data_IF_837026506514
#
_entry.id   IF_837026506514
#
_cell.length_a   1.000
_cell.length_b   1.000
_cell.length_c   1.000
_cell.angle_alpha   90.00
_cell.angle_beta   90.00
_cell.angle_gamma   90.00
#
_symmetry.space_group_name_H-M   'P 1'
#
loop_
_entity.id
_entity.type
_entity.pdbx_description
1 polymer ?
#
# COMPACT_ATOMS: atom_id res chain seq x y z
N UNK A 1 -13.04 -9.86 18.69
CA UNK A 1 -11.95 -8.89 19.41
C UNK A 1 -11.95 -8.15 18.06
N UNK A 2 -12.02 -6.78 18.02
CA UNK A 2 -12.13 -5.70 17.10
C UNK A 2 -10.10 -5.22 17.22
N UNK A 3 -9.76 -5.51 15.65
CA UNK A 3 -8.57 -5.21 15.14
C UNK A 3 -7.79 -3.87 16.27
N UNK A 4 -8.36 -3.13 16.53
CA UNK A 4 -7.80 -1.73 17.25
C UNK A 4 -7.26 -2.18 18.57
N UNK A 5 -7.63 -3.23 19.14
CA UNK A 5 -7.25 -3.00 20.69
C UNK A 5 -6.44 -4.34 20.12
N UNK A 6 -5.78 -4.88 19.33
CA UNK A 6 -4.48 -6.07 18.97
C UNK A 6 -3.50 -5.20 19.77
N UNK A 7 -2.73 -6.24 20.04
CA UNK A 7 -0.96 -6.14 20.84
C UNK A 7 -0.56 -6.46 19.39
N UNK A 8 0.20 -5.08 18.68
CA UNK A 8 1.21 -4.91 17.63
C UNK A 8 2.76 -4.90 18.27
N UNK A 9 3.60 -6.35 18.19
CA UNK A 9 5.21 -5.98 18.15
C UNK A 9 6.17 -5.77 17.31
N UNK A 10 7.13 -5.13 17.58
CA UNK A 10 7.82 -4.56 16.75
C UNK A 10 8.99 -5.73 16.61
N UNK A 11 9.15 -5.85 15.17
CA UNK A 11 10.19 -6.66 14.94
C UNK A 11 11.22 -6.53 13.90
N UNK A 12 12.46 -6.59 13.80
CA UNK A 12 13.47 -6.66 12.67
C UNK A 12 13.19 -7.12 11.48
N UNK A 13 13.25 -6.81 10.72
CA UNK A 13 13.02 -7.83 9.31
C UNK A 13 14.50 -8.27 8.71
N UNK A 14 14.94 -8.91 7.78
CA UNK A 14 16.62 -9.42 7.12
C UNK A 14 17.02 -8.37 6.87
N UNK A 15 16.53 -7.83 5.98
CA UNK A 15 16.71 -5.94 5.25
C UNK A 15 16.92 -5.08 5.91
N UNK A 16 16.63 -5.44 7.68
CA UNK A 16 16.89 -4.61 8.75
C UNK A 16 15.92 -3.03 9.01
N UNK A 17 14.93 -3.08 8.13
CA UNK A 17 13.88 -2.45 8.03
C UNK A 17 13.16 -3.12 9.23
N UNK A 18 12.06 -2.39 9.94
CA UNK A 18 10.72 -2.97 11.25
C UNK A 18 9.78 -3.57 10.20
N UNK A 19 9.18 -4.68 10.94
CA UNK A 19 7.90 -4.76 10.68
C UNK A 19 7.11 -4.74 12.34
N UNK A 20 5.55 -4.79 12.09
CA UNK A 20 4.90 -5.01 13.34
C UNK A 20 4.03 -6.61 12.94
N UNK A 21 4.06 -7.51 14.23
CA UNK A 21 3.64 -8.49 14.04
C UNK A 21 3.09 -8.43 15.24
N UNK A 22 1.45 -9.00 14.76
CA UNK A 22 -0.33 -9.28 15.77
C UNK A 22 -0.14 -10.78 16.07
N UNK A 23 0.17 -10.79 17.49
CA UNK A 23 0.21 -12.24 17.71
C UNK A 23 -0.91 -13.20 17.41
N UNK A 24 -2.89 -12.40 17.94
CA UNK A 24 -3.88 -12.85 17.85
C UNK A 24 -4.44 -13.06 16.21
N UNK A 25 -3.93 -12.31 15.37
CA UNK A 25 -4.07 -12.96 14.18
C UNK A 25 -2.83 -13.50 12.86
N UNK A 26 -1.31 -13.89 14.11
CA UNK A 26 -0.25 -15.06 13.56
C UNK A 26 -0.01 -14.18 11.96
N UNK A 27 0.11 -12.79 12.24
CA UNK A 27 0.35 -12.08 10.81
C UNK A 27 1.46 -10.69 11.23
N UNK A 28 1.78 -10.47 10.24
CA UNK A 28 2.68 -9.28 9.83
C UNK A 28 2.58 -8.33 9.06
N UNK A 29 2.88 -6.80 9.42
CA UNK A 29 2.33 -5.80 8.40
C UNK A 29 3.48 -6.25 7.01
N UNK A 30 4.43 -6.63 7.14
CA UNK A 30 5.09 -6.60 6.05
C UNK A 30 6.47 -8.17 6.33
N UNK A 31 6.55 -8.61 5.30
CA UNK A 31 7.30 -9.47 5.37
C UNK A 31 8.50 -9.83 6.34
N UNK A 32 8.47 -11.10 6.67
CA UNK A 32 9.65 -10.55 7.46
C UNK A 32 11.78 -10.84 6.93
N UNK A 33 11.13 -11.38 5.47
CA UNK A 33 12.55 -11.69 4.09
C UNK A 33 13.32 -10.48 3.76
N UNK A 34 12.43 -9.27 4.54
CA UNK A 34 12.46 -7.68 4.01
C UNK A 34 11.13 -6.70 3.86
N UNK A 35 11.21 -6.01 4.69
CA UNK A 35 10.06 -5.32 4.53
C UNK A 35 9.87 -3.81 3.30
N UNK A 36 11.11 -3.35 3.25
CA UNK A 36 11.67 -2.58 2.53
C UNK A 36 11.67 -2.96 1.01
N UNK A 37 12.45 -4.18 0.90
CA UNK A 37 12.96 -4.45 -0.19
C UNK A 37 11.47 -5.19 -0.83
N UNK A 38 10.63 -5.39 -0.08
CA UNK A 38 9.21 -5.95 -0.85
C UNK A 38 8.47 -5.21 -0.69
N UNK A 39 8.50 -4.05 -0.25
CA UNK A 39 7.57 -3.31 -0.21
C UNK A 39 8.02 -1.78 -2.03
N UNK A 40 8.77 -2.09 -1.93
CA UNK A 40 9.73 -1.44 -3.05
C UNK A 40 9.66 -1.83 -4.71
N UNK A 41 10.04 -3.14 -4.52
CA UNK A 41 9.65 -4.23 -5.51
C UNK A 41 8.21 -3.77 -6.11
N UNK A 42 7.38 -4.54 -5.26
CA UNK A 42 5.95 -4.81 -5.96
C UNK A 42 5.56 -3.34 -6.24
N UNK A 43 5.36 -2.28 -5.08
CA UNK A 43 4.61 -1.29 -4.82
C UNK A 43 5.18 -0.02 -6.19
N UNK A 44 6.78 0.42 -6.05
CA UNK A 44 7.50 1.24 -6.85
C UNK A 44 7.72 0.44 -7.99
N UNK A 45 8.41 -0.84 -8.54
CA UNK A 45 9.02 -1.41 -9.30
C UNK A 45 8.35 -1.84 -10.41
N UNK A 46 6.99 -2.80 -9.80
CA UNK A 46 6.05 -3.44 -10.38
C UNK A 46 4.69 -2.50 -10.63
N UNK A 47 4.35 -1.90 -9.51
CA UNK A 47 3.19 -1.03 -9.68
C UNK A 47 4.07 0.43 -10.47
N UNK A 48 4.19 1.29 -9.10
CA UNK A 48 4.39 3.12 -9.66
C UNK A 48 5.25 3.66 -11.00
N UNK A 49 6.00 2.50 -11.64
CA UNK A 49 6.63 2.91 -12.89
C UNK A 49 5.83 2.28 -13.81
N UNK A 50 4.98 1.63 -13.83
CA UNK A 50 4.10 0.50 -14.84
C UNK A 50 3.28 2.01 -15.16
N UNK A 51 2.80 3.02 -14.99
CA UNK A 51 2.10 4.05 -15.15
C UNK A 51 3.08 5.51 -15.80
N UNK A 52 2.06 5.84 -16.97
CA UNK A 52 2.63 6.66 -17.56
C UNK A 52 1.72 7.88 -18.10
N UNK A 53 1.73 8.26 -16.65
CA UNK A 53 0.77 9.94 -16.74
C UNK A 53 1.84 11.01 -15.76
N UNK A 54 1.02 12.07 -16.29
CA UNK A 54 2.18 13.45 -15.13
C UNK A 54 1.31 13.72 -14.09
N UNK A 55 -0.04 12.74 -14.08
CA UNK A 55 -0.96 12.88 -12.76
C UNK A 55 -1.44 11.58 -12.59
N UNK A 56 -0.77 10.97 -11.20
CA UNK A 56 -1.04 9.70 -10.89
C UNK A 56 -2.34 9.68 -9.81
N UNK A 57 -3.51 9.31 -10.00
CA UNK A 57 -4.38 9.09 -8.92
C UNK A 57 -4.33 7.55 -8.28
N UNK A 58 -3.29 7.54 -7.18
CA UNK A 58 -3.27 6.14 -6.56
C UNK A 58 -4.11 6.48 -5.30
N UNK A 59 -4.87 4.67 -5.00
CA UNK A 59 -5.65 4.39 -4.05
C UNK A 59 -5.02 3.55 -3.38
N UNK A 60 -4.05 3.22 -2.05
CA UNK A 60 -3.69 2.03 -1.25
C UNK A 60 -4.92 1.36 -0.60
N UNK A 61 -5.05 0.22 -0.51
CA UNK A 61 -6.04 -0.73 0.54
C UNK A 61 -5.17 -0.97 1.77
N UNK A 62 -5.23 -0.29 2.97
CA UNK A 62 -3.96 -0.56 3.97
C UNK A 62 -3.16 0.28 4.03
N UNK A 63 -3.31 1.25 4.90
CA UNK A 63 -2.34 2.10 5.04
C UNK A 63 -0.96 1.88 5.60
N UNK A 64 -1.79 0.52 7.06
CA UNK A 64 -0.93 -0.09 7.90
C UNK A 64 0.20 1.16 8.14
N UNK A 65 1.76 0.56 7.85
CA UNK A 65 2.68 1.86 8.34
C UNK A 65 3.16 2.91 8.11
N UNK A 66 2.70 2.79 7.25
CA UNK A 66 2.99 4.23 6.21
C UNK A 66 4.13 3.86 4.97
N UNK A 67 5.03 2.58 4.97
CA UNK A 67 5.71 2.31 4.13
C UNK A 67 5.70 2.64 2.39
N UNK A 68 4.44 2.08 2.08
CA UNK A 68 4.25 2.32 0.56
C UNK A 68 4.25 3.60 0.21
N UNK A 69 3.56 4.75 0.93
CA UNK A 69 3.26 5.83 0.71
C UNK A 69 4.87 6.84 1.06
N UNK A 70 5.47 6.75 2.04
CA UNK A 70 6.72 7.26 2.24
C UNK A 70 7.93 6.65 0.80
N UNK A 71 8.03 5.64 0.41
CA UNK A 71 8.87 5.32 -0.61
C UNK A 71 7.75 5.60 -2.02
N UNK A 72 7.07 5.83 -2.34
CA UNK A 72 6.29 6.73 -3.55
C UNK A 72 6.42 8.15 -3.30
N UNK A 73 6.71 8.82 -2.34
CA UNK A 73 6.94 10.13 -2.23
C UNK A 73 8.31 10.20 -2.41
N UNK A 74 9.20 9.27 -1.41
CA UNK A 74 10.80 9.45 -1.99
C UNK A 74 10.25 9.37 -3.64
N UNK A 75 10.08 8.33 -3.98
CA UNK A 75 10.54 7.91 -5.90
C UNK A 75 9.97 9.14 -6.48
N UNK A 76 8.65 10.20 -5.84
CA UNK A 76 8.48 10.86 -6.80
C UNK A 76 9.18 11.99 -6.83
N UNK A 77 9.80 12.12 -5.57
CA UNK A 77 10.94 13.47 -5.23
C UNK A 77 11.50 13.69 -6.12
N UNK A 78 12.54 12.04 -5.95
CA UNK A 78 13.88 11.68 -6.51
C UNK A 78 14.18 11.31 -7.95
N UNK A 79 13.11 10.95 -8.49
CA UNK A 79 12.93 9.68 -10.11
C UNK A 79 12.07 10.17 -10.65
N UNK A 80 10.63 10.68 -10.43
CA UNK A 80 9.59 10.83 -10.84
C UNK A 80 9.25 12.45 -10.94
N UNK A 81 10.34 13.69 -10.81
CA UNK A 81 10.44 14.67 -11.15
C UNK A 81 9.52 15.74 -11.57
N UNK A 82 8.89 15.09 -13.27
CA UNK A 82 8.06 15.42 -13.17
C UNK A 82 6.66 15.28 -13.82
N UNK A 83 6.25 14.65 -12.14
CA UNK A 83 4.95 13.75 -12.32
C UNK A 83 4.72 14.15 -10.96
N UNK A 84 2.95 14.21 -10.92
CA UNK A 84 2.46 14.42 -9.89
C UNK A 84 1.74 13.23 -9.11
N UNK A 85 1.58 12.93 -7.71
CA UNK A 85 1.08 11.89 -7.53
C UNK A 85 0.21 12.45 -6.50
N UNK A 86 -1.37 12.24 -6.72
CA UNK A 86 -2.73 11.97 -5.67
C UNK A 86 -2.94 10.68 -4.80
N UNK A 87 -2.00 10.71 -3.63
CA UNK A 87 -2.19 9.88 -2.91
C UNK A 87 -3.53 9.49 -1.85
N UNK A 88 -4.26 8.80 -2.30
CA UNK A 88 -5.30 8.14 -1.44
C UNK A 88 -5.04 6.31 -1.36
N UNK A 89 -5.06 6.48 0.65
CA UNK A 89 -5.01 5.44 1.40
C UNK A 89 -5.90 5.20 2.25
N UNK A 90 -6.75 4.17 2.57
CA UNK A 90 -7.91 3.72 3.29
C UNK A 90 -7.33 2.89 4.64
N UNK A 91 -7.71 3.17 5.75
CA UNK A 91 -6.72 2.24 6.87
C UNK A 91 -8.39 2.15 7.95
N UNK A 92 -8.27 1.18 8.27
CA UNK A 92 -9.54 0.68 9.37
C UNK A 92 -8.97 1.22 10.84
N UNK A 93 -7.79 0.33 11.05
CA UNK A 93 -6.97 0.66 12.42
C UNK A 93 -6.02 1.37 12.40
N UNK A 94 -5.81 3.00 12.39
CA UNK A 94 -4.59 3.83 12.27
C UNK A 94 -3.59 3.28 13.24
N UNK A 95 -1.94 3.48 13.12
CA UNK A 95 -1.04 2.97 13.73
C UNK A 95 -0.96 4.23 15.35
N UNK A 96 -1.18 4.21 16.48
CA UNK A 96 -0.51 5.03 17.66
C UNK A 96 0.81 5.73 17.61
N UNK A 97 0.72 7.23 17.59
CA UNK A 97 2.04 7.90 17.58
C UNK A 97 2.87 6.86 17.74
N UNK A 98 3.29 6.33 19.02
CA UNK A 98 4.23 5.48 20.02
C UNK A 98 4.20 4.20 18.83
N UNK A 99 3.78 3.62 18.38
CA UNK A 99 4.54 2.63 17.57
C UNK A 99 4.58 3.30 15.99
N UNK A 100 4.10 4.49 15.55
CA UNK A 100 5.41 4.87 14.21
C UNK A 100 6.25 5.47 14.85
N UNK A 101 6.39 6.19 16.01
CA UNK A 101 7.94 6.35 16.45
C UNK A 101 8.77 5.09 16.23
N UNK A 102 8.58 4.58 16.58
CA UNK A 102 9.38 3.01 17.04
C UNK A 102 9.70 2.44 15.64
N UNK A 103 9.35 2.73 14.08
CA UNK A 103 9.60 2.55 13.40
C UNK A 103 10.77 3.15 12.89
N UNK A 104 11.65 2.09 11.95
CA UNK A 104 13.17 3.34 11.36
C UNK A 104 12.84 3.41 10.15
N UNK A 105 11.82 3.80 9.50
CA UNK A 105 11.16 4.07 7.88
C UNK A 105 12.22 5.35 7.47
N UNK A 106 12.11 6.39 8.28
CA UNK A 106 12.73 7.80 8.67
C UNK A 106 14.27 7.36 8.16
N UNK A 107 14.98 6.80 8.89
CA UNK A 107 16.31 6.45 8.75
C UNK A 107 16.73 5.53 7.65
N UNK A 108 15.67 4.53 7.86
CA UNK A 108 16.80 3.77 6.64
C UNK A 108 15.85 3.55 5.45
N UNK A 109 15.03 4.15 5.00
CA UNK A 109 14.51 4.42 3.23
C UNK A 109 14.77 5.90 3.05
N UNK A 110 14.54 6.56 3.55
CA UNK A 110 14.85 8.40 3.29
C UNK A 110 15.76 9.19 4.17
N UNK A 111 16.92 8.66 4.81
CA UNK A 111 17.41 9.05 5.74
C UNK A 111 18.07 10.35 5.51
N UNK A 112 17.88 11.19 4.39
CA UNK A 112 18.24 12.80 4.31
C UNK A 112 17.14 13.66 4.49
N UNK A 113 15.86 12.97 4.25
CA UNK A 113 14.73 13.32 4.67
C UNK A 113 14.44 12.54 5.72
N UNK A 114 14.41 12.33 6.65
CA UNK A 114 14.25 11.12 7.75
C UNK A 114 12.61 11.93 8.41
N UNK A 115 12.81 12.80 8.65
CA UNK A 115 11.29 13.58 9.29
C UNK A 115 10.49 13.47 8.65
N UNK A 116 10.41 13.54 7.13
CA UNK A 116 9.60 12.92 6.08
C UNK A 116 8.36 11.98 6.70
N UNK A 117 8.92 10.53 7.35
CA UNK A 117 7.81 9.80 7.82
C UNK A 117 6.93 10.00 8.89
N UNK A 118 7.86 10.68 9.71
CA UNK A 118 6.69 11.42 10.85
C UNK A 118 5.75 12.83 10.09
N UNK A 119 6.20 13.16 9.28
CA UNK A 119 5.07 14.13 8.70
C UNK A 119 4.46 13.83 7.77
N UNK A 120 4.69 12.57 6.91
CA UNK A 120 3.34 11.48 6.58
C UNK A 120 2.42 10.57 7.10
N UNK A 121 2.67 10.54 9.04
CA UNK A 121 1.65 10.23 10.16
C UNK A 121 0.97 11.44 10.63
N UNK A 122 1.88 12.06 10.59
CA UNK A 122 1.21 13.30 11.23
C UNK A 122 0.10 13.88 10.64
N UNK A 123 0.34 13.79 9.09
CA UNK A 123 -1.21 14.52 8.16
C UNK A 123 -2.32 13.88 8.88
N UNK A 124 -2.90 15.00 8.86
CA UNK A 124 -4.75 14.66 9.62
C UNK A 124 -4.96 13.93 8.42
N UNK A 125 -5.89 12.72 9.27
CA UNK A 125 -7.23 11.58 8.87
C UNK A 125 -8.25 12.25 7.84
N UNK A 126 -8.72 11.97 6.85
CA UNK A 126 -10.15 12.63 6.14
C UNK A 126 -9.89 13.76 5.37
N UNK A 127 -9.00 14.32 5.06
CA UNK A 127 -8.24 15.63 5.14
C UNK A 127 -7.25 15.17 3.71
N UNK A 128 -7.19 15.97 2.86
CA UNK A 128 -6.01 16.52 1.76
C UNK A 128 -5.14 17.29 1.67
N UNK A 129 -3.97 16.61 1.89
CA UNK A 129 -2.72 17.45 2.59
C UNK A 129 -1.55 17.90 1.59
N UNK A 130 -1.56 18.55 1.25
CA UNK A 130 0.08 18.68 0.29
C UNK A 130 1.35 18.47 1.14
N UNK A 131 1.92 17.64 0.74
CA UNK A 131 3.33 17.04 1.68
C UNK A 131 4.52 17.54 0.81
N UNK A 132 4.31 17.79 -0.41
CA UNK A 132 5.39 18.90 -1.34
C UNK A 132 4.37 19.30 -2.66
N UNK A 133 5.01 20.50 -2.99
CA UNK A 133 4.16 20.43 -4.95
C UNK A 133 3.41 19.74 -5.62
N UNK A 134 4.08 18.70 -5.46
CA UNK A 134 3.57 16.97 -6.41
C UNK A 134 3.48 15.93 -5.73
N UNK A 135 2.89 16.12 -4.67
CA UNK A 135 2.75 14.59 -3.75
C UNK A 135 1.40 15.33 -2.64
N UNK A 136 0.35 15.10 -3.05
CA UNK A 136 -0.49 15.07 -2.16
C UNK A 136 -1.31 13.97 -1.46
N UNK A 137 -1.23 13.71 -0.02
CA UNK A 137 -1.79 12.68 0.77
C UNK A 137 -3.16 13.39 1.08
N UNK A 138 -3.86 12.12 1.08
CA UNK A 138 -5.12 11.72 1.31
C UNK A 138 -5.50 10.56 2.18
N UNK A 139 -5.45 10.84 3.60
CA UNK A 139 -5.22 9.17 4.21
C UNK A 139 -6.54 9.45 4.87
N UNK A 140 -7.94 8.17 4.32
CA UNK A 140 -8.96 8.01 4.98
C UNK A 140 -8.65 6.71 6.09
N UNK A 141 -9.34 7.41 7.68
CA UNK A 141 -10.17 6.19 8.31
C UNK A 141 -11.47 5.81 8.45
N UNK A 142 -11.14 4.64 7.75
CA UNK A 142 -12.38 3.64 7.45
C UNK A 142 -12.80 2.55 7.06
N UNK A 143 -13.51 1.76 6.41
CA UNK A 143 -14.00 0.34 6.39
C UNK A 143 -13.61 0.57 4.88
N UNK A 144 -12.65 0.39 3.79
CA UNK A 144 -12.54 0.27 2.66
C UNK A 144 -13.68 -0.65 1.93
N UNK A 145 -14.64 -1.13 2.36
CA UNK A 145 -15.73 -1.41 2.01
C UNK A 145 -16.67 -0.93 1.84
N UNK A 146 -16.71 0.34 2.83
CA UNK A 146 -17.77 1.15 3.11
C UNK A 146 -17.54 2.77 2.24
N UNK A 147 -16.61 2.95 2.67
CA UNK A 147 -15.88 4.46 1.79
C UNK A 147 -15.78 4.43 0.45
N UNK A 148 -16.30 5.91 0.38
CA UNK A 148 -16.07 6.12 -1.47
C UNK A 148 -15.08 5.64 -1.62
N UNK A 149 -14.66 5.62 -3.00
CA UNK A 149 -13.66 5.48 -3.70
C UNK A 149 -13.32 6.64 -4.67
N UNK A 150 -12.05 7.12 -4.78
CA UNK A 150 -12.14 8.40 -5.77
C UNK A 150 -12.11 7.72 -7.50
N UNK A 151 -12.87 8.33 -8.09
CA UNK A 151 -12.75 8.34 -9.65
C UNK A 151 -11.71 8.04 -10.00
N UNK A 152 -11.37 7.20 -11.00
CA UNK A 152 -10.61 7.15 -12.61
C UNK A 152 -8.88 7.44 -11.66
N UNK A 153 -9.26 6.20 -10.77
CA UNK A 153 -7.92 5.77 -10.05
C UNK A 153 -6.83 5.31 -11.23
N UNK A 154 -5.73 5.65 -11.16
CA UNK A 154 -4.71 5.04 -12.39
C UNK A 154 -3.62 4.01 -11.72
N UNK A 155 -3.57 4.24 -10.36
CA UNK A 155 -2.90 2.85 -9.76
C UNK A 155 -3.28 2.45 -8.42
N UNK A 156 -3.66 1.18 -7.98
CA UNK A 156 -3.70 0.56 -7.06
C UNK A 156 -2.93 -0.40 -6.25
N UNK A 157 -2.88 0.03 -4.91
CA UNK A 157 -1.68 -0.78 -4.23
C UNK A 157 -3.00 -1.65 -3.60
N UNK A 158 -3.11 -2.68 -3.72
CA UNK A 158 -3.87 -3.76 -2.82
C UNK A 158 -3.36 -4.69 -1.53
N UNK A 159 -3.11 -4.06 -0.62
CA UNK A 159 -1.85 -4.53 0.12
C UNK A 159 -2.58 -4.55 1.61
N UNK A 160 -4.21 -5.50 1.40
CA UNK A 160 -4.81 -5.75 2.94
C UNK A 160 -3.94 -6.85 2.92
N UNK A 161 -4.65 -7.29 4.94
CA UNK A 161 -3.59 -8.43 5.27
C UNK A 161 -4.04 -9.96 4.36
N UNK A 162 -3.25 -10.68 4.69
CA UNK A 162 -3.35 -12.01 3.85
C UNK A 162 -5.20 -11.99 3.70
N UNK A 163 -5.81 -13.30 2.36
CA UNK A 163 -6.82 -14.17 2.04
C UNK A 163 -7.69 -14.68 3.61
N UNK A 164 -7.29 -15.46 4.32
CA UNK A 164 -7.16 -16.15 5.36
C UNK A 164 -7.44 -15.05 6.74
N UNK A 165 -6.80 -13.86 6.45
CA UNK A 165 -7.17 -12.90 7.81
C UNK A 165 -7.84 -11.64 7.60
N UNK A 166 -8.35 -11.31 6.33
CA UNK A 166 -9.43 -10.49 5.54
C UNK A 166 -9.74 -10.74 4.31
N UNK A 167 -10.65 -11.70 4.50
CA UNK A 167 -11.51 -12.42 3.58
C UNK A 167 -12.40 -11.52 2.69
N UNK A 168 -12.99 -10.30 3.74
CA UNK A 168 -13.78 -9.55 2.82
C UNK A 168 -12.79 -8.23 1.93
N UNK A 169 -11.67 -8.43 2.15
CA UNK A 169 -10.96 -7.71 1.00
C UNK A 169 -10.56 -8.56 0.09
N UNK A 170 -10.49 -9.92 -0.12
CA UNK A 170 -10.42 -10.17 -1.50
C UNK A 170 -11.93 -11.01 -1.60
N UNK A 171 -12.57 -10.48 -1.71
CA UNK A 171 -14.06 -10.82 -2.35
C UNK A 171 -14.57 -10.34 -3.80
N UNK A 172 -14.91 -11.13 -4.43
CA UNK A 172 -15.86 -10.78 -6.19
C UNK A 172 -16.25 -9.22 -5.60
N UNK A 173 -17.12 -8.90 -4.49
CA UNK A 173 -17.59 -7.22 -4.73
C UNK A 173 -16.65 -6.27 -4.30
N UNK A 174 -15.73 -6.79 -3.74
CA UNK A 174 -14.39 -5.79 -3.31
C UNK A 174 -13.55 -5.37 -4.71
N UNK A 175 -13.29 -6.71 -5.55
CA UNK A 175 -12.66 -6.60 -6.82
C UNK A 175 -13.29 -6.26 -7.44
N UNK A 176 -14.90 -6.23 -8.03
CA UNK A 176 -15.54 -5.80 -8.74
C UNK A 176 -15.78 -4.12 -8.08
N UNK A 177 -15.38 -3.41 -6.89
CA UNK A 177 -15.48 -2.06 -7.07
C UNK A 177 -14.38 -1.43 -7.16
N UNK A 178 -13.13 -1.77 -6.91
CA UNK A 178 -11.70 -1.82 -7.17
C UNK A 178 -11.63 -1.42 -8.95
N UNK A 179 -12.33 -2.64 -9.65
CA UNK A 179 -12.68 -2.20 -11.25
C UNK A 179 -13.30 -1.30 -11.82
N UNK A 180 -14.56 -0.77 -11.18
CA UNK A 180 -15.34 -0.20 -11.50
C UNK A 180 -14.63 1.48 -11.39
N UNK A 181 -14.09 1.68 -10.23
CA UNK A 181 -13.05 3.31 -9.74
C UNK A 181 -11.69 3.01 -10.52
N UNK A 182 -11.04 2.03 -11.27
CA UNK A 182 -10.06 2.47 -12.27
C UNK A 182 -10.56 3.13 -13.44
N UNK A 183 -9.11 3.65 -13.73
CA UNK A 183 -9.61 4.35 -15.09
C UNK A 183 -8.88 3.16 -16.10
N UNK A 184 -9.24 3.62 -17.12
CA UNK A 184 -8.77 2.52 -18.72
C UNK A 184 -7.09 2.87 -18.18
N UNK A 185 -6.71 1.92 -18.78
CA UNK A 185 -5.13 1.20 -18.68
C UNK A 185 -4.74 1.48 -17.22
N UNK A 186 -5.70 1.72 -15.67
CA UNK A 186 -5.14 1.27 -14.73
C UNK A 186 -3.70 0.74 -14.20
N UNK A 187 -3.09 0.17 -13.38
CA UNK A 187 -1.99 -0.87 -13.11
C UNK A 187 -2.86 -1.08 -11.54
N UNK A 188 -3.16 -2.60 -11.20
CA UNK A 188 -3.30 -3.07 -9.85
C UNK A 188 -1.57 -3.80 -9.75
N UNK A 189 -1.12 -3.90 -8.17
CA UNK A 189 -0.29 -4.24 -7.83
C UNK A 189 -0.91 -4.77 -6.36
N UNK A 190 -0.59 -6.02 -5.92
CA UNK A 190 -0.53 -6.61 -5.08
C UNK A 190 0.84 -7.97 -4.28
N UNK A 191 0.98 -8.11 -3.59
CA UNK A 191 1.65 -9.44 -3.20
C UNK A 191 1.16 -10.87 -2.60
N UNK A 192 -0.13 -10.85 -3.20
CA UNK A 192 -0.79 -11.96 -2.68
C UNK A 192 -0.82 -12.33 -3.94
N UNK A 193 -0.13 -13.94 -4.61
CA UNK A 193 -0.20 -14.52 -5.99
C UNK A 193 -0.80 -15.78 -6.00
N UNK A 194 -2.29 -15.82 -5.05
CA UNK A 194 -2.83 -16.60 -4.87
C UNK A 194 -4.02 -17.24 -6.18
N UNK A 195 -3.87 -18.28 -6.47
CA UNK A 195 -5.09 -18.41 -7.63
C UNK A 195 -6.49 -18.32 -7.57
N UNK A 196 -6.70 -18.31 -6.66
CA UNK A 196 -8.06 -17.61 -6.38
C UNK A 196 -8.40 -15.81 -6.51
N UNK A 197 -7.26 -15.60 -5.90
CA UNK A 197 -7.10 -13.70 -5.93
C UNK A 197 -7.08 -13.57 -7.67
N UNK A 198 -6.08 -13.94 -8.25
CA UNK A 198 -5.63 -13.92 -9.95
C UNK A 198 -7.57 -14.39 -10.24
N UNK A 199 -7.70 -15.50 -10.02
CA UNK A 199 -9.34 -14.98 -10.86
C UNK A 199 -10.32 -14.36 -10.54
N UNK A 200 -10.54 -14.18 -9.17
CA UNK A 200 -11.20 -13.03 -8.98
C UNK A 200 -11.18 -12.06 -9.55
N UNK A 201 -9.70 -11.20 -9.68
CA UNK A 201 -9.62 -10.16 -10.05
C UNK A 201 -9.93 -10.32 -11.69
N UNK A 202 -9.59 -11.03 -12.24
CA UNK A 202 -10.22 -11.67 -13.54
C UNK A 202 -11.43 -11.60 -14.21
N UNK A 203 -12.67 -12.06 -13.07
CA UNK A 203 -13.64 -12.14 -13.63
C UNK A 203 -14.09 -10.80 -12.71
N UNK A 204 -13.65 -9.51 -12.67
CA UNK A 204 -13.74 -8.67 -12.44
C UNK A 204 -13.42 -7.49 -13.80
N UNK A 205 -12.85 -8.16 -14.27
CA UNK A 205 -12.41 -7.64 -15.80
C UNK A 205 -11.02 -7.36 -16.00
N UNK A 206 -10.05 -7.11 -15.00
CA UNK A 206 -8.68 -7.05 -14.98
C UNK A 206 -7.84 -8.01 -15.68
N UNK A 207 -6.97 -7.93 -17.05
CA UNK A 207 -6.10 -8.62 -17.03
C UNK A 207 -5.11 -8.65 -16.57
N UNK A 208 -4.76 -10.09 -15.57
CA UNK A 208 -3.76 -10.02 -14.48
C UNK A 208 -2.86 -11.15 -14.71
N UNK A 209 -1.65 -10.89 -14.83
CA UNK A 209 -0.18 -11.37 -14.82
C UNK A 209 0.24 -11.80 -13.75
N UNK A 210 1.51 -12.85 -13.88
CA UNK A 210 2.26 -13.27 -12.72
C UNK A 210 3.66 -12.43 -12.78
N UNK A 211 4.57 -12.09 -12.30
CA UNK A 211 5.68 -11.17 -12.27
C UNK A 211 6.38 -12.17 -10.90
N UNK A 212 7.63 -12.29 -11.81
CA UNK A 212 8.27 -12.57 -10.09
C UNK A 212 8.70 -11.91 -9.43
N UNK A 213 8.59 -12.37 -7.89
CA UNK A 213 8.16 -12.11 -6.73
C UNK A 213 9.88 -11.74 -6.26
N UNK A 214 10.13 -10.73 -4.77
CA UNK A 214 10.68 -10.69 -4.30
C UNK A 214 11.32 -11.57 -3.65
N UNK A 215 12.61 -11.43 -2.75
CA UNK A 215 13.26 -12.86 -2.07
C UNK A 215 12.35 -13.21 -0.92
N UNK A 216 11.57 -14.40 -0.93
CA UNK A 216 10.67 -15.04 -0.09
C UNK A 216 9.72 -15.34 -0.90
N UNK A 217 9.10 -14.82 -1.81
CA UNK A 217 7.99 -14.60 -2.46
C UNK A 217 8.25 -15.51 -4.21
N UNK A 218 7.68 -16.48 -4.70
CA UNK A 218 7.66 -17.05 -5.67
C UNK A 218 7.61 -15.96 -7.37
N UNK A 219 5.94 -15.34 -6.80
CA UNK A 219 5.51 -14.68 -7.43
C UNK A 219 4.87 -13.38 -6.81
N UNK A 220 4.10 -12.24 -7.84
CA UNK A 220 3.75 -11.25 -7.10
C UNK A 220 2.45 -11.13 -8.35
N UNK A 221 1.56 -10.45 -8.36
CA UNK A 221 0.48 -10.49 -9.45
C UNK A 221 0.33 -8.70 -9.44
N UNK A 222 0.08 -8.44 -10.91
CA UNK A 222 -0.08 -6.93 -11.50
C UNK A 222 -1.37 -7.39 -12.40
N UNK A 223 -2.49 -6.46 -12.65
CA UNK A 223 -3.38 -6.37 -13.13
C UNK A 223 -3.29 -5.06 -13.78
N UNK A 224 -4.28 -5.21 -15.18
CA UNK A 224 -4.53 -3.92 -15.72
C UNK A 224 -5.90 -3.44 -16.55
N UNK A 225 -6.45 -2.65 -16.29
CA UNK A 225 -7.96 -2.61 -16.63
C UNK A 225 -8.07 -1.63 -18.36
#
# INVERSE_FOLDING_TARGET
MEQKNMERVLQVTADGSHTLFIPEMNEHYHSVNGAWQESKYIFIEAGLHAVDKSVIHLLEIGFGTGLNALLTWKEQEEVLTDKQVIYHSIELYPLSENLVSSLNYGELVWPEQKDRFQELHQAPWNQEVALSDRFILHKIEGDSNQCAFPSDIDLIYMDAFAPEKQPEMWSQPFYDKLYTHAANGAVLVTYCAKGDVRRGMQAAGFQMERLPGPPGKSHILRGRK
#
